data_IF_311425719527
#
_entry.id   IF_311425719527
#
_cell.length_a   1.000
_cell.length_b   1.000
_cell.length_c   1.000
_cell.angle_alpha   90.00
_cell.angle_beta   90.00
_cell.angle_gamma   90.00
#
_symmetry.space_group_name_H-M   'P 1'
#
loop_
_entity.id
_entity.type
_entity.pdbx_description
1 polymer ?
#
# COMPACT_ATOMS: atom_id res chain seq x y z
N UNK A 1 -7.41 27.71 9.64
CA UNK A 1 -6.86 27.27 8.08
C UNK A 1 -5.32 26.91 8.60
N UNK A 2 -5.06 26.03 8.85
CA UNK A 2 -2.94 26.04 9.10
C UNK A 2 -2.70 25.79 7.56
N UNK A 3 -1.87 26.67 7.13
CA UNK A 3 -1.64 26.43 5.74
C UNK A 3 -0.61 25.52 5.20
N UNK A 4 -1.46 25.16 4.01
CA UNK A 4 -0.80 23.37 3.71
C UNK A 4 0.56 23.52 3.50
N UNK A 5 0.91 22.50 3.85
CA UNK A 5 2.39 22.55 3.65
C UNK A 5 3.04 21.05 4.16
N UNK A 6 4.27 20.57 3.45
CA UNK A 6 4.62 19.34 4.02
C UNK A 6 5.31 19.72 5.33
N UNK A 7 5.31 18.23 6.23
CA UNK A 7 5.78 18.71 7.71
C UNK A 7 7.15 19.05 7.62
N UNK A 8 7.63 19.60 8.41
CA UNK A 8 9.07 19.52 8.78
C UNK A 8 9.91 18.57 8.87
N UNK A 9 9.11 16.95 9.51
CA UNK A 9 9.70 16.00 9.66
C UNK A 9 9.88 14.96 8.13
N UNK A 10 8.60 15.54 7.00
CA UNK A 10 8.56 14.90 5.96
C UNK A 10 9.21 15.40 4.98
N UNK A 11 10.11 16.52 5.28
CA UNK A 11 11.02 17.43 4.38
C UNK A 11 12.35 17.16 5.01
N UNK A 12 12.46 17.01 6.53
CA UNK A 12 13.70 16.34 6.52
C UNK A 12 14.48 15.22 5.67
N UNK A 13 13.04 13.95 6.27
CA UNK A 13 13.29 12.45 5.75
C UNK A 13 13.57 12.54 3.95
N UNK A 14 12.43 13.48 3.23
CA UNK A 14 12.94 13.77 1.86
C UNK A 14 14.20 13.65 1.24
N UNK A 15 14.91 14.85 2.43
CA UNK A 15 16.24 15.47 1.90
C UNK A 15 17.12 14.15 2.69
N UNK A 16 17.19 13.66 3.49
CA UNK A 16 17.93 12.89 3.80
C UNK A 16 18.00 11.53 2.93
N UNK A 17 16.70 10.80 2.40
CA UNK A 17 16.82 10.25 1.16
C UNK A 17 17.53 10.77 -0.26
N UNK A 18 17.20 12.08 -0.36
CA UNK A 18 18.06 12.64 -1.82
C UNK A 18 19.46 13.12 -1.42
N UNK A 19 19.99 13.58 -0.11
CA UNK A 19 21.32 12.97 -0.21
C UNK A 19 22.18 11.36 -0.14
N UNK A 20 21.30 10.48 0.45
CA UNK A 20 21.97 8.98 0.09
C UNK A 20 21.54 8.65 -0.80
N UNK A 21 20.72 9.63 -2.18
CA UNK A 21 21.03 8.60 -3.43
C UNK A 21 20.10 7.34 -3.57
N UNK A 22 18.81 7.63 -2.51
CA UNK A 22 17.19 6.69 -2.61
C UNK A 22 16.21 7.50 -3.06
N UNK A 23 16.55 7.59 -4.31
CA UNK A 23 14.93 7.93 -4.77
C UNK A 23 13.46 7.30 -4.24
N UNK A 24 13.93 6.06 -4.59
CA UNK A 24 12.63 5.48 -4.52
C UNK A 24 11.76 5.09 -2.46
N UNK A 25 12.72 5.52 -1.89
CA UNK A 25 12.61 6.18 -0.49
C UNK A 25 11.96 7.46 -0.53
N UNK A 26 12.17 8.45 -1.53
CA UNK A 26 11.83 9.54 -0.91
C UNK A 26 10.79 9.36 -1.78
N UNK A 27 10.01 8.82 -2.40
CA UNK A 27 9.31 8.74 -3.49
C UNK A 27 8.02 8.16 -2.59
N UNK A 28 8.37 7.08 -1.71
CA UNK A 28 7.52 6.22 -0.91
C UNK A 28 6.95 7.37 0.42
N UNK A 29 8.05 8.07 1.09
CA UNK A 29 8.54 9.28 2.07
C UNK A 29 7.38 10.34 1.25
N UNK A 30 7.65 10.75 -0.14
CA UNK A 30 6.23 11.88 -0.29
C UNK A 30 4.84 11.61 -0.93
N UNK A 31 4.58 10.05 -1.15
CA UNK A 31 3.30 9.57 -0.76
C UNK A 31 2.70 8.92 0.17
N UNK A 32 3.59 8.90 1.50
CA UNK A 32 3.36 8.78 2.69
C UNK A 32 3.30 9.83 3.94
N UNK A 33 3.34 11.50 3.42
CA UNK A 33 3.53 12.69 4.53
C UNK A 33 2.40 12.52 5.75
N UNK A 34 2.99 13.10 6.93
CA UNK A 34 1.87 13.18 7.87
C UNK A 34 0.83 14.52 7.42
N UNK A 35 0.54 14.66 6.34
CA UNK A 35 -0.27 15.76 5.72
C UNK A 35 -2.14 14.89 5.67
N UNK A 36 -3.00 15.30 6.42
CA UNK A 36 -4.08 14.61 6.66
C UNK A 36 -5.15 14.81 5.10
N UNK A 37 -4.43 13.60 3.96
CA UNK A 37 -5.09 14.01 2.84
C UNK A 37 -4.78 12.03 1.90
N UNK A 38 -5.65 11.86 1.23
CA UNK A 38 -4.69 10.89 0.34
C UNK A 38 -3.38 11.08 -0.22
N UNK A 39 -3.28 10.01 -0.47
CA UNK A 39 -1.51 10.43 -1.24
C UNK A 39 -1.83 10.94 -2.82
N UNK A 40 -1.09 12.03 -2.68
CA UNK A 40 -1.37 12.64 -4.09
C UNK A 40 -0.76 11.94 -5.72
N UNK A 41 -1.92 11.56 -5.78
CA UNK A 41 -1.43 11.40 -7.38
C UNK A 41 -0.36 11.17 -8.20
N UNK A 42 0.31 12.60 -8.64
CA UNK A 42 1.47 12.08 -9.09
C UNK A 42 3.05 11.51 -8.05
N UNK A 43 2.38 11.23 -6.97
CA UNK A 43 3.16 10.30 -6.21
C UNK A 43 3.43 8.78 -6.18
N UNK A 44 1.62 8.91 -6.66
CA UNK A 44 1.41 7.08 -6.87
C UNK A 44 1.72 6.62 -8.43
N UNK A 45 1.80 7.76 -9.69
CA UNK A 45 2.12 7.63 -10.54
C UNK A 45 3.84 7.26 -11.07
N UNK A 46 4.62 7.94 -9.81
CA UNK A 46 5.98 7.93 -9.68
C UNK A 46 6.06 6.52 -9.23
N UNK A 47 5.57 5.99 -8.69
CA UNK A 47 5.63 4.46 -7.93
C UNK A 47 5.79 3.33 -8.48
N UNK A 48 4.68 3.24 -10.22
CA UNK A 48 4.74 2.52 -11.07
C UNK A 48 5.40 2.83 -12.28
N UNK A 49 6.76 3.77 -12.05
CA UNK A 49 7.49 3.84 -13.26
C UNK A 49 8.26 2.51 -13.86
N UNK A 50 8.20 1.90 -15.07
CA UNK A 50 9.07 0.72 -15.38
C UNK A 50 10.30 0.46 -14.96
N UNK A 51 11.22 1.06 -14.41
CA UNK A 51 12.46 1.01 -13.78
C UNK A 51 12.45 1.16 -12.41
N UNK A 52 11.49 0.89 -11.69
CA UNK A 52 11.25 0.64 -9.99
C UNK A 52 11.76 -0.64 -9.67
N UNK A 53 12.60 -0.78 -9.03
CA UNK A 53 13.00 -2.09 -8.42
C UNK A 53 11.24 -2.46 -7.27
N UNK A 54 10.72 -3.41 -7.60
CA UNK A 54 9.07 -3.73 -6.94
C UNK A 54 9.38 -4.51 -5.38
N UNK A 55 10.51 -5.36 -5.20
CA UNK A 55 11.24 -5.70 -3.93
C UNK A 55 11.29 -4.36 -3.15
N UNK A 56 12.00 -3.38 -3.61
CA UNK A 56 12.71 -2.21 -2.49
C UNK A 56 11.42 -1.75 -2.20
N UNK A 57 10.67 -1.23 -3.26
CA UNK A 57 9.31 -0.03 -3.31
C UNK A 57 8.70 -0.78 -2.19
N UNK A 58 8.25 -2.21 -2.18
CA UNK A 58 7.28 -3.24 -1.17
C UNK A 58 7.76 -2.88 -0.12
N UNK A 59 9.76 -3.53 0.27
CA UNK A 59 10.03 -3.29 1.61
C UNK A 59 9.41 -1.88 2.27
N UNK A 60 9.96 -0.76 1.39
CA UNK A 60 10.00 0.57 1.67
C UNK A 60 7.94 1.07 2.08
N UNK A 61 7.96 0.20 1.71
CA UNK A 61 6.28 0.66 1.86
C UNK A 61 5.24 -0.04 3.09
N UNK A 62 6.10 -1.16 3.29
CA UNK A 62 5.73 -2.21 4.56
C UNK A 62 6.90 -1.68 5.61
N UNK A 63 7.69 -1.24 5.67
CA UNK A 63 7.93 -0.03 6.88
C UNK A 63 7.27 1.05 7.23
N UNK A 64 7.16 1.87 5.93
CA UNK A 64 6.10 3.26 6.45
C UNK A 64 4.12 2.02 7.28
N UNK A 65 3.92 1.02 7.22
CA UNK A 65 2.85 0.84 7.71
C UNK A 65 2.84 0.78 9.03
N UNK A 66 4.46 0.31 9.57
CA UNK A 66 4.60 -0.23 10.73
C UNK A 66 5.14 1.21 11.68
N UNK A 67 4.70 2.67 10.92
CA UNK A 67 5.06 3.89 11.34
C UNK A 67 4.07 4.51 12.52
N UNK A 68 4.41 5.08 13.56
CA UNK A 68 3.41 5.50 14.80
C UNK A 68 2.49 6.43 14.59
N UNK A 69 2.31 7.34 13.06
CA UNK A 69 1.46 7.68 13.01
C UNK A 69 0.32 7.04 11.97
N UNK A 70 -0.84 7.42 12.12
CA UNK A 70 -2.36 7.11 11.92
C UNK A 70 -2.49 6.90 10.21
N UNK A 71 -1.77 8.47 10.07
CA UNK A 71 -2.11 9.01 8.56
C UNK A 71 -1.03 8.66 7.92
N UNK A 72 0.51 8.33 7.96
CA UNK A 72 1.22 7.62 7.36
C UNK A 72 0.90 6.05 7.24
N UNK A 73 0.53 5.29 8.61
CA UNK A 73 0.19 4.15 8.16
C UNK A 73 -0.42 3.78 7.28
N UNK A 74 -1.69 4.46 7.41
CA UNK A 74 -2.77 4.23 6.74
C UNK A 74 -2.58 4.86 5.16
N UNK A 75 -1.89 5.99 5.00
CA UNK A 75 -1.60 6.30 3.34
C UNK A 75 -0.44 4.89 2.53
N UNK A 76 0.12 4.39 3.48
CA UNK A 76 1.13 3.28 3.17
C UNK A 76 0.28 2.27 2.04
N UNK A 77 -0.88 1.66 3.26
CA UNK A 77 -1.56 0.99 3.36
C UNK A 77 -2.64 0.86 2.04
N UNK A 78 -2.74 2.24 1.34
CA UNK A 78 -3.80 2.54 0.05
C UNK A 78 -2.66 3.17 -0.53
N UNK A 79 -1.58 3.22 -0.84
CA UNK A 79 -0.69 3.42 -1.77
C UNK A 79 -0.11 1.48 -2.14
N UNK A 80 -0.24 0.61 -1.13
CA UNK A 80 0.16 -0.91 -1.25
C UNK A 80 -1.22 -1.29 -2.29
N UNK A 81 -2.58 -0.82 -1.60
CA UNK A 81 -3.49 -1.14 -2.53
C UNK A 81 -3.60 -0.63 -3.89
N UNK A 82 -3.45 0.63 -3.98
CA UNK A 82 -3.04 1.14 -5.63
C UNK A 82 -2.54 0.50 -6.45
N UNK A 83 -1.33 -0.04 -6.08
CA UNK A 83 -0.49 -0.82 -7.04
C UNK A 83 -0.57 -2.07 -6.59
N UNK A 84 -1.49 -2.83 -5.88
CA UNK A 84 -1.99 -4.00 -6.48
C UNK A 84 -3.03 -3.77 -7.28
N UNK A 85 -3.88 -2.95 -7.35
CA UNK A 85 -5.27 -2.81 -8.21
C UNK A 85 -5.00 -2.45 -9.87
N UNK A 86 -3.82 -1.39 -9.43
CA UNK A 86 -3.55 -0.39 -10.82
C UNK A 86 -2.00 -0.56 -11.35
N UNK A 87 -1.07 -0.84 -10.67
CA UNK A 87 -0.03 -0.68 -10.72
C UNK A 87 0.67 -2.66 -11.54
N UNK A 88 1.75 -2.61 -11.58
CA UNK A 88 2.35 -3.57 -12.20
C UNK A 88 2.14 -4.78 -11.85
N UNK A 89 1.74 -6.27 -12.33
CA UNK A 89 1.11 -7.22 -11.57
C UNK A 89 2.13 -7.79 -10.94
N UNK A 90 3.66 -7.80 -11.34
CA UNK A 90 4.72 -8.15 -10.31
C UNK A 90 4.54 -7.78 -9.34
N UNK A 91 4.20 -6.80 -8.96
CA UNK A 91 3.80 -5.77 -7.67
C UNK A 91 3.07 -6.57 -6.76
N UNK A 92 2.20 -6.79 -7.32
CA UNK A 92 0.86 -8.30 -6.32
C UNK A 92 1.13 -9.73 -6.52
N UNK A 93 1.91 -9.94 -7.64
CA UNK A 93 2.90 -11.44 -7.27
C UNK A 93 4.01 -10.88 -6.23
N UNK A 94 4.32 -10.22 -6.52
CA UNK A 94 5.47 -9.87 -5.17
C UNK A 94 5.13 -10.24 -3.67
N UNK A 95 3.99 -9.35 -3.41
CA UNK A 95 3.25 -9.32 -2.06
C UNK A 95 2.59 -10.36 -2.02
N UNK A 96 2.02 -10.98 -2.48
CA UNK A 96 1.50 -12.59 -2.88
C UNK A 96 2.60 -13.54 -2.07
N UNK A 97 3.92 -13.31 -2.47
CA UNK A 97 4.60 -14.01 -2.22
C UNK A 97 5.54 -14.05 -0.77
N UNK A 98 5.37 -12.31 -0.52
CA UNK A 98 5.76 -11.92 0.65
C UNK A 98 5.17 -12.58 2.06
N UNK A 99 5.41 -13.20 3.15
CA UNK A 99 4.71 -13.52 3.81
C UNK A 99 4.41 -12.70 4.96
N UNK A 100 5.70 -11.69 5.12
CA UNK A 100 5.11 -10.74 6.47
C UNK A 100 3.85 -10.15 6.27
N UNK A 101 3.17 -9.62 7.60
CA UNK A 101 2.35 -9.08 7.75
C UNK A 101 2.05 -7.88 7.83
N UNK A 102 1.36 -6.94 7.06
CA UNK A 102 1.23 -5.96 6.89
C UNK A 102 0.99 -5.04 7.75
N UNK A 103 0.46 -5.10 9.22
CA UNK A 103 -0.17 -4.09 9.94
C UNK A 103 0.12 -5.05 11.32
N UNK A 104 0.69 -5.42 12.68
CA UNK A 104 0.66 -5.92 13.52
C UNK A 104 -0.62 -5.96 14.16
N UNK A 105 -1.18 -6.89 14.61
CA UNK A 105 -2.91 -6.64 14.89
C UNK A 105 -3.33 -5.59 15.92
N UNK A 106 -1.79 -5.36 16.75
CA UNK A 106 -2.17 -4.12 17.86
C UNK A 106 -2.17 -3.60 17.83
N UNK A 107 -2.03 -2.66 16.33
CA UNK A 107 -1.47 -1.44 16.28
C UNK A 107 -2.36 -0.53 16.41
N UNK A 108 -2.00 0.37 16.92
CA UNK A 108 -2.95 1.84 18.11
C UNK A 108 -1.92 3.19 18.05
N UNK A 109 -2.03 4.10 17.20
CA UNK A 109 -1.92 5.33 17.57
C UNK A 109 -2.49 6.02 19.20
N UNK A 110 -1.63 6.19 19.71
CA UNK A 110 -1.82 6.55 20.73
C UNK A 110 -2.42 8.30 21.25
N UNK A 111 -1.88 9.10 19.31
CA UNK A 111 -2.17 10.24 20.00
C UNK A 111 -3.54 10.15 19.65
N UNK A 112 -4.07 10.38 21.05
CA UNK A 112 -5.87 11.22 21.33
C UNK A 112 -6.64 10.56 19.70
N UNK A 113 -7.70 11.29 19.84
CA UNK A 113 -8.46 11.70 18.49
C UNK A 113 -8.22 12.10 17.27
N UNK A 114 -8.20 12.12 16.35
CA UNK A 114 -8.84 10.75 15.63
C UNK A 114 -7.88 9.24 15.58
N UNK A 115 -6.51 9.34 16.46
CA UNK A 115 -5.61 8.21 15.76
C UNK A 115 -6.08 7.00 16.14
N UNK A 116 -6.92 6.71 17.70
CA UNK A 116 -7.43 5.94 17.86
C UNK A 116 -8.69 5.02 17.10
N UNK A 117 -9.53 6.00 16.83
CA UNK A 117 -11.03 5.21 15.88
C UNK A 117 -10.01 4.65 14.07
N UNK A 118 -8.88 5.77 13.83
CA UNK A 118 -8.49 5.32 12.64
C UNK A 118 -7.41 3.95 13.14
N UNK A 119 -7.06 3.65 13.94
CA UNK A 119 -6.35 2.74 14.20
C UNK A 119 -7.12 1.42 14.06
N UNK A 120 -8.56 1.53 14.23
CA UNK A 120 -9.46 0.13 14.15
C UNK A 120 -9.58 -0.23 12.23
N UNK A 121 -9.89 1.25 11.92
CA UNK A 121 -9.97 1.57 10.12
C UNK A 121 -8.59 0.50 10.08
N UNK A 122 -7.37 1.25 10.03
CA UNK A 122 -6.02 0.46 9.33
C UNK A 122 -6.48 -1.18 10.00
N UNK A 123 -6.62 -1.74 10.85
CA UNK A 123 -5.96 -3.15 11.29
C UNK A 123 -6.87 -3.83 10.14
N UNK A 124 -8.34 -3.39 10.10
CA UNK A 124 -9.29 -3.76 9.34
C UNK A 124 -8.65 -4.06 7.25
N UNK A 125 -8.18 -2.83 7.42
CA UNK A 125 -7.92 -2.55 5.86
C UNK A 125 -6.33 -3.95 5.75
N UNK A 126 -5.70 -3.33 6.57
CA UNK A 126 -4.54 -4.36 6.58
C UNK A 126 -5.07 -6.01 6.53
N UNK A 127 -5.76 -6.24 7.24
CA UNK A 127 -6.22 -7.25 7.16
C UNK A 127 -6.80 -7.90 5.74
N UNK A 128 -7.73 -7.14 5.40
CA UNK A 128 -8.07 -7.31 3.88
C UNK A 128 -7.19 -7.46 2.67
N UNK A 129 -5.90 -6.38 3.04
CA UNK A 129 -5.04 -6.64 2.07
C UNK A 129 -4.47 -7.97 2.31
N UNK A 130 -4.18 -8.46 3.38
CA UNK A 130 -3.56 -9.52 3.74
C UNK A 130 -4.52 -10.57 2.65
N UNK A 131 -5.80 -10.60 2.85
CA UNK A 131 -6.23 -11.72 2.52
C UNK A 131 -6.56 -11.12 1.28
N UNK A 132 -6.25 -10.37 0.48
CA UNK A 132 -6.60 -10.08 -0.91
C UNK A 132 -4.92 -10.98 -1.66
N UNK A 133 -3.53 -10.95 -1.16
CA UNK A 133 -2.69 -11.08 -1.18
C UNK A 133 -2.88 -12.83 -1.18
N UNK A 134 -3.11 -13.13 0.16
CA UNK A 134 -3.25 -14.31 -0.02
C UNK A 134 -4.29 -15.42 -0.71
N UNK A 135 -5.63 -14.66 -1.14
CA UNK A 135 -5.92 -14.95 -2.63
C UNK A 135 -5.45 -15.47 -3.90
N UNK A 136 -5.01 -14.13 -4.26
CA UNK A 136 -3.94 -14.27 -5.27
C UNK A 136 -2.71 -14.97 -5.33
N UNK A 137 -2.31 -15.87 -4.36
CA UNK A 137 -0.86 -16.56 -4.02
C UNK A 137 -2.10 -18.19 -4.21
N UNK A 138 -3.14 -18.19 -3.69
CA UNK A 138 -3.41 -19.75 -3.89
C UNK A 138 -3.97 -19.44 -5.09
N UNK A 139 -4.83 -19.08 -5.84
CA UNK A 139 -6.11 -18.62 -6.98
C UNK A 139 -4.65 -18.87 -7.99
N UNK A 140 -3.78 -17.90 -8.41
CA UNK A 140 -2.91 -17.85 -9.09
C UNK A 140 -3.09 -16.23 -10.44
N UNK A 141 -4.28 -15.61 -9.73
CA UNK A 141 -4.82 -14.65 -10.49
C UNK A 141 -5.91 -13.25 -9.61
N UNK A 142 -5.93 -12.68 -9.88
CA UNK A 142 -6.67 -11.82 -8.98
C UNK A 142 -8.33 -11.81 -9.05
N UNK A 143 -8.95 -12.35 -8.63
CA UNK A 143 -10.41 -12.09 -8.92
C UNK A 143 -11.16 -10.64 -8.91
N UNK A 144 -10.22 -9.60 -8.76
CA UNK A 144 -11.00 -8.10 -9.13
C UNK A 144 -10.58 -8.14 -10.95
N UNK A 145 -9.77 -8.55 -11.24
CA UNK A 145 -9.34 -8.65 -12.75
C UNK A 145 -9.56 -9.39 -13.98
N UNK A 146 -9.72 -10.93 -13.21
CA UNK A 146 -10.22 -11.50 -13.78
C UNK A 146 -11.50 -10.94 -15.45
N UNK A 147 -11.96 -11.66 -16.15
CA UNK A 147 -12.57 -11.69 -17.37
C UNK A 147 -14.00 -12.32 -16.77
N UNK A 148 -14.88 -10.96 -17.25
CA UNK A 148 -16.62 -11.57 -16.64
C UNK A 148 -17.41 -11.34 -18.24
N UNK A 149 -18.49 -12.23 -18.06
CA UNK A 149 -19.32 -12.48 -18.54
C UNK A 149 -20.11 -13.77 -18.51
N UNK A 150 -21.68 -13.82 -19.18
CA UNK A 150 -22.50 -14.95 -18.88
C UNK A 150 -21.92 -15.99 -19.61
N UNK A 151 -20.87 -15.76 -21.07
CA UNK A 151 -20.88 -17.07 -22.16
C UNK A 151 -19.25 -17.62 -21.90
N UNK A 152 -18.56 -16.66 -21.22
CA UNK A 152 -16.69 -16.34 -21.26
C UNK A 152 -15.76 -16.06 -19.99
N UNK A 153 -17.14 -15.70 -18.64
CA UNK A 153 -16.18 -15.23 -17.57
C UNK A 153 -16.03 -16.52 -16.77
N UNK A 154 -14.05 -16.05 -16.38
CA UNK A 154 -13.91 -17.36 -15.90
C UNK A 154 -14.85 -17.77 -14.88
N UNK A 155 -15.31 -17.17 -13.90
CA UNK A 155 -15.90 -17.72 -12.79
C UNK A 155 -17.30 -18.74 -13.11
N UNK A 156 -18.01 -18.07 -14.16
CA UNK A 156 -18.93 -18.90 -14.51
C UNK A 156 -18.72 -19.56 -15.81
N UNK A 157 -17.78 -20.19 -16.36
CA UNK A 157 -17.34 -21.51 -17.02
C UNK A 157 -16.47 -22.37 -16.28
N UNK A 158 -16.32 -21.96 -14.76
CA UNK A 158 -15.14 -23.02 -14.11
C UNK A 158 -16.10 -24.22 -13.75
N UNK A 159 -14.83 -25.44 -14.03
CA UNK A 159 -15.85 -26.72 -14.40
C UNK A 159 -15.94 -26.81 -12.60
N UNK A 160 -17.08 -27.69 -12.09
CA UNK A 160 -17.08 -28.68 -11.04
C UNK A 160 -16.40 -29.67 -11.02
N UNK A 161 -14.91 -29.48 -10.03
CA UNK A 161 -14.54 -30.86 -10.27
C UNK A 161 -15.73 -32.10 -9.79
N UNK A 162 -15.81 -33.12 -9.82
CA UNK A 162 -16.33 -34.56 -9.45
C UNK A 162 -16.01 -35.32 -8.26
#
# INVERSE_FOLDING_TARGET
MQPGGQSLVDRLLAAKNTIAGQALAKIVCKATTEEIMGPKRKHLDSTNEMNVSIPQLADLLIERTQNSSWVVSFKALITIHHLMCFGNERFEAYMASHNHRLQPAAYLDRMGMPGGDMSNYIRRYASYLNEKRESYKLMGYDFCKIKRGKDDGVLRTMPTEK
#
